data_IF_725751389584
#
_entry.id   IF_725751389584
#
_cell.length_a   1.000
_cell.length_b   1.000
_cell.length_c   1.000
_cell.angle_alpha   90.00
_cell.angle_beta   90.00
_cell.angle_gamma   90.00
#
_symmetry.space_group_name_H-M   'P 1'
#
loop_
_entity.id
_entity.type
_entity.pdbx_description
1 polymer ?
#
# COMPACT_ATOMS: atom_id res chain seq x y z
N UNK A 1 -25.42 64.62 2.33
CA UNK A 1 -26.21 63.39 1.43
C UNK A 1 -25.43 63.70 0.41
N UNK A 2 -24.35 62.21 0.56
CA UNK A 2 -23.57 62.62 -0.42
C UNK A 2 -24.42 61.77 -1.65
N UNK A 3 -23.95 62.02 -2.94
CA UNK A 3 -24.29 61.47 -4.39
C UNK A 3 -23.66 60.58 -4.87
N UNK A 4 -23.90 59.17 -5.35
CA UNK A 4 -23.31 58.07 -5.84
C UNK A 4 -23.18 58.10 -7.29
N UNK A 5 -23.29 59.36 -7.84
CA UNK A 5 -23.36 59.59 -9.45
C UNK A 5 -21.55 59.60 -9.84
N UNK A 6 -20.35 60.18 -8.96
CA UNK A 6 -19.18 60.40 -9.27
C UNK A 6 -18.12 59.43 -8.72
N UNK A 7 -18.22 58.21 -8.70
CA UNK A 7 -17.27 57.33 -8.83
C UNK A 7 -16.66 57.05 -9.97
N UNK A 8 -15.41 57.59 -10.17
CA UNK A 8 -14.70 57.45 -11.86
C UNK A 8 -14.83 55.94 -11.82
N UNK A 9 -15.22 55.11 -12.74
CA UNK A 9 -14.80 53.85 -13.45
C UNK A 9 -13.67 53.48 -13.47
N UNK A 10 -12.40 53.96 -13.34
CA UNK A 10 -11.01 53.92 -12.73
C UNK A 10 -11.01 52.85 -11.81
N UNK A 11 -11.46 53.72 -10.45
CA UNK A 11 -11.45 53.78 -8.80
C UNK A 11 -12.54 52.07 -8.59
N UNK A 12 -13.40 51.95 -9.42
CA UNK A 12 -14.26 50.68 -9.37
C UNK A 12 -13.48 49.55 -9.86
N UNK A 13 -12.55 49.75 -11.11
CA UNK A 13 -11.61 48.82 -11.77
C UNK A 13 -10.28 48.32 -10.70
N UNK A 14 -10.32 49.12 -9.98
CA UNK A 14 -8.79 48.99 -9.20
C UNK A 14 -9.59 48.39 -7.69
N UNK A 15 -10.85 48.54 -7.26
CA UNK A 15 -10.89 48.08 -5.92
C UNK A 15 -11.43 46.64 -6.77
N UNK A 16 -11.78 45.90 -7.98
CA UNK A 16 -11.68 44.62 -8.55
C UNK A 16 -10.79 43.91 -8.50
N UNK A 17 -9.66 44.59 -9.14
CA UNK A 17 -8.82 44.06 -9.26
C UNK A 17 -7.63 43.83 -8.32
N UNK A 18 -7.97 43.80 -6.84
CA UNK A 18 -7.63 43.72 -5.19
C UNK A 18 -8.28 42.44 -4.70
N UNK A 19 -9.57 41.78 -5.37
CA UNK A 19 -9.87 40.68 -4.84
C UNK A 19 -9.18 39.46 -5.77
N UNK A 20 -8.43 39.20 -6.99
CA UNK A 20 -7.78 38.66 -7.19
C UNK A 20 -6.13 38.26 -6.77
N UNK A 21 -5.70 38.67 -5.84
CA UNK A 21 -4.60 38.45 -4.96
C UNK A 21 -5.08 37.50 -3.64
N UNK A 22 -5.67 37.55 -3.38
CA UNK A 22 -6.20 36.50 -2.03
C UNK A 22 -6.72 35.39 -2.36
N UNK A 23 -6.81 34.80 -3.70
CA UNK A 23 -6.63 33.09 -4.21
C UNK A 23 -5.56 32.60 -4.83
N UNK A 24 -4.39 33.34 -4.02
CA UNK A 24 -3.14 32.15 -3.63
C UNK A 24 -3.94 31.39 -3.29
N UNK A 25 -3.73 29.46 -3.43
CA UNK A 25 -4.61 28.44 -2.74
C UNK A 25 -2.89 28.47 -1.34
N UNK A 26 -3.59 29.10 -0.58
CA UNK A 26 -2.48 29.33 0.67
C UNK A 26 -2.99 27.82 1.17
N UNK A 27 -1.66 26.63 1.36
CA UNK A 27 -1.94 25.56 1.59
C UNK A 27 -2.33 25.44 3.00
N UNK A 28 -3.19 26.48 3.72
CA UNK A 28 -3.38 26.66 5.15
C UNK A 28 -4.04 25.18 5.98
N UNK A 29 -4.16 24.17 5.00
CA UNK A 29 -4.81 22.65 5.56
C UNK A 29 -3.75 21.92 5.50
N UNK A 30 -2.54 22.37 5.05
CA UNK A 30 -1.42 20.83 5.31
C UNK A 30 -0.41 20.44 6.19
N UNK A 31 -1.22 20.61 7.50
CA UNK A 31 -0.64 20.72 8.78
C UNK A 31 -1.10 19.74 9.30
N UNK A 32 -1.65 18.90 8.62
CA UNK A 32 -1.82 17.23 8.86
C UNK A 32 -0.74 16.19 8.72
N UNK A 33 0.79 16.88 8.31
CA UNK A 33 1.71 15.60 8.39
C UNK A 33 2.35 15.38 9.52
N UNK A 34 1.51 14.91 10.58
CA UNK A 34 2.13 13.98 11.22
C UNK A 34 2.52 12.71 10.88
N UNK A 35 3.32 12.66 9.77
CA UNK A 35 4.12 11.02 9.45
C UNK A 35 5.36 11.39 8.51
N UNK A 36 6.49 12.44 8.83
CA UNK A 36 7.21 12.66 8.10
C UNK A 36 7.89 11.43 7.38
N UNK A 37 7.51 9.94 7.32
CA UNK A 37 8.07 8.51 7.13
C UNK A 37 7.92 8.60 5.82
N UNK A 38 7.35 9.03 4.97
CA UNK A 38 6.77 9.11 3.43
C UNK A 38 6.50 10.21 2.48
N UNK A 39 7.88 10.69 1.60
CA UNK A 39 7.11 11.53 0.36
C UNK A 39 6.02 10.81 -0.68
N UNK A 40 6.08 9.74 -0.19
CA UNK A 40 4.84 9.24 -1.25
C UNK A 40 3.34 8.84 -0.31
N UNK A 41 2.19 9.70 -0.48
CA UNK A 41 1.12 9.47 -0.19
C UNK A 41 0.29 8.15 -0.20
N UNK A 42 0.10 7.64 0.75
CA UNK A 42 -0.63 6.21 0.85
C UNK A 42 0.35 5.20 1.42
N UNK A 43 2.08 5.48 1.41
CA UNK A 43 2.77 4.56 1.61
C UNK A 43 2.59 4.17 3.12
N UNK A 44 2.68 2.95 3.72
CA UNK A 44 2.25 2.34 5.05
C UNK A 44 3.08 1.17 5.00
N UNK A 45 3.50 0.86 6.04
CA UNK A 45 3.94 -1.09 6.74
C UNK A 45 2.18 -2.02 6.49
N UNK A 46 2.87 -2.65 5.89
CA UNK A 46 1.85 -4.16 5.70
C UNK A 46 2.13 -4.83 7.03
N UNK A 47 1.01 -5.08 8.28
CA UNK A 47 0.59 -6.20 8.71
C UNK A 47 0.02 -7.25 8.19
N UNK A 48 0.85 -8.24 8.84
CA UNK A 48 0.31 -10.11 8.75
C UNK A 48 -0.58 -10.19 10.15
N UNK A 49 -1.91 -10.41 9.96
CA UNK A 49 -3.08 -11.17 11.29
C UNK A 49 -2.97 -12.73 10.68
N UNK A 50 -3.37 -13.15 11.84
CA UNK A 50 -3.42 -14.81 11.58
C UNK A 50 -4.48 -15.15 12.79
N UNK A 51 -5.00 -16.07 12.68
CA UNK A 51 -6.26 -16.28 13.50
C UNK A 51 -5.66 -17.25 15.02
N UNK A 52 -4.24 -17.44 15.20
CA UNK A 52 -3.59 -17.41 16.68
C UNK A 52 -2.35 -16.78 16.70
N UNK A 53 -2.68 -15.50 17.17
CA UNK A 53 -1.59 -14.97 17.73
C UNK A 53 -1.12 -15.01 18.61
N UNK A 54 -0.26 -16.31 18.89
CA UNK A 54 -0.19 -16.45 20.40
C UNK A 54 1.21 -15.51 21.12
N UNK A 55 1.36 -14.69 20.50
CA UNK A 55 2.55 -13.45 21.02
C UNK A 55 1.88 -12.19 20.72
N UNK A 56 2.76 -11.14 21.60
CA UNK A 56 2.33 -9.75 21.17
C UNK A 56 2.98 -9.30 19.93
N UNK A 57 3.58 -10.46 19.13
CA UNK A 57 4.95 -9.89 18.45
C UNK A 57 3.89 -9.23 16.89
N UNK A 58 4.22 -7.97 16.27
CA UNK A 58 4.10 -7.72 15.06
C UNK A 58 4.87 -8.09 14.40
N UNK A 59 4.14 -8.72 13.00
CA UNK A 59 4.22 -9.48 11.94
C UNK A 59 4.19 -8.45 10.62
N UNK A 60 5.16 -8.01 9.89
CA UNK A 60 5.12 -7.44 9.05
C UNK A 60 5.75 -8.34 7.52
N UNK A 61 4.78 -7.90 6.27
CA UNK A 61 5.90 -8.28 5.06
C UNK A 61 6.63 -7.54 4.48
N UNK A 62 7.64 -7.96 4.35
CA UNK A 62 8.80 -7.72 4.05
C UNK A 62 10.01 -9.07 2.97
N UNK A 63 10.65 -8.26 2.19
CA UNK A 63 11.67 -9.29 1.58
C UNK A 63 12.70 -9.91 2.97
N UNK A 64 13.11 -11.57 2.60
CA UNK A 64 13.55 -12.31 3.34
C UNK A 64 14.73 -11.37 3.71
N UNK A 65 15.63 -10.63 2.89
CA UNK A 65 16.72 -9.99 3.06
C UNK A 65 16.87 -8.08 3.08
N UNK A 66 16.76 -7.76 3.60
CA UNK A 66 16.59 -6.18 3.33
C UNK A 66 17.72 -5.85 1.77
N UNK A 67 16.92 -4.93 1.08
CA UNK A 67 17.57 -4.67 0.13
C UNK A 67 17.84 -5.52 -1.49
N UNK A 68 17.29 -7.01 -0.55
CA UNK A 68 17.34 -7.81 -1.98
C UNK A 68 15.69 -7.91 -3.00
N UNK A 69 16.22 -8.32 -3.55
CA UNK A 69 14.73 -9.18 -4.54
C UNK A 69 14.20 -10.27 -4.44
N UNK A 70 13.02 -10.95 -4.43
CA UNK A 70 12.77 -12.25 -4.34
C UNK A 70 11.89 -12.51 -3.56
N UNK A 71 11.63 -13.66 -2.86
CA UNK A 71 10.61 -13.60 -2.36
C UNK A 71 9.39 -12.67 -1.18
N UNK A 72 8.54 -12.75 -1.48
CA UNK A 72 8.25 -11.67 0.07
C UNK A 72 7.99 -12.66 1.04
N UNK A 73 8.23 -12.44 2.52
CA UNK A 73 7.81 -13.23 3.70
C UNK A 73 7.35 -12.42 4.50
N UNK A 74 7.11 -13.24 5.39
CA UNK A 74 6.44 -12.20 7.12
C UNK A 74 7.40 -12.56 7.97
N UNK A 75 7.99 -11.75 8.45
CA UNK A 75 8.91 -11.16 9.75
C UNK A 75 8.53 -10.58 10.51
N UNK A 76 9.05 -11.17 12.06
CA UNK A 76 8.37 -10.83 13.05
C UNK A 76 9.50 -9.71 13.79
N UNK A 77 9.03 -8.75 14.04
CA UNK A 77 9.69 -7.57 15.45
C UNK A 77 10.85 -7.10 14.69
N UNK A 78 10.43 -6.19 13.28
CA UNK A 78 11.15 -5.99 12.41
C UNK A 78 11.30 -4.24 13.26
N UNK A 79 12.68 -3.73 13.59
CA UNK A 79 12.45 -2.24 13.73
C UNK A 79 11.85 -1.47 12.81
N UNK A 80 12.45 -1.47 11.52
CA UNK A 80 11.97 -0.49 10.74
C UNK A 80 11.37 -1.20 9.60
N UNK A 81 10.06 -1.76 9.74
CA UNK A 81 9.21 -2.65 8.51
C UNK A 81 9.03 -1.87 7.16
N UNK A 82 9.22 -2.73 6.09
CA UNK A 82 9.29 -2.08 4.95
C UNK A 82 8.10 -1.39 4.22
N UNK A 83 8.19 0.35 4.04
CA UNK A 83 6.94 0.90 2.99
C UNK A 83 6.22 0.25 1.46
N UNK A 84 4.82 -0.23 1.49
CA UNK A 84 3.79 -0.38 0.74
C UNK A 84 2.65 0.89 0.34
N UNK A 85 3.02 0.43 -1.02
CA UNK A 85 1.31 1.63 -1.61
C UNK A 85 1.14 0.96 -2.80
N UNK A 86 0.12 1.38 -3.00
CA UNK A 86 -0.52 1.24 -4.26
C UNK A 86 -0.91 2.37 -5.38
N UNK A 87 -0.60 1.93 -6.65
CA UNK A 87 -0.13 2.98 -7.84
C UNK A 87 -0.81 2.30 -8.98
N UNK A 88 -1.50 2.89 -9.66
CA UNK A 88 -1.71 2.20 -10.46
C UNK A 88 -2.36 0.46 -10.92
N UNK A 89 -3.09 0.34 -9.75
CA UNK A 89 -3.96 -1.01 -9.59
C UNK A 89 -2.20 -1.84 -9.30
N UNK A 90 -1.14 -1.30 -9.37
CA UNK A 90 0.14 -2.20 -8.42
C UNK A 90 0.56 -2.04 -7.81
N UNK A 91 0.96 -3.40 -6.55
CA UNK A 91 1.70 -2.70 -5.22
C UNK A 91 2.64 -2.32 -5.02
N UNK A 92 3.47 -1.36 -4.79
CA UNK A 92 5.07 -1.27 -5.07
C UNK A 92 5.52 -1.39 -3.63
N UNK A 93 6.36 -2.06 -3.03
CA UNK A 93 7.28 -1.78 -2.38
C UNK A 93 7.99 -0.27 -2.13
N UNK A 94 8.13 0.78 -1.74
CA UNK A 94 9.52 1.45 -1.52
C UNK A 94 10.42 1.34 -0.43
N UNK A 95 11.70 1.54 -1.63
CA UNK A 95 13.42 1.15 -0.68
C UNK A 95 13.55 2.48 -0.59
N UNK A 96 13.56 3.31 -1.00
CA UNK A 96 14.19 4.54 -0.90
C UNK A 96 13.62 5.70 -1.93
N UNK A 97 13.90 7.40 -1.80
CA UNK A 97 12.93 7.92 -2.09
C UNK A 97 13.14 7.92 -4.15
N UNK A 98 13.96 7.39 -4.54
CA UNK A 98 13.96 7.36 -5.82
C UNK A 98 14.06 6.18 -6.63
N UNK A 99 13.61 5.17 -5.53
CA UNK A 99 13.84 3.60 -6.02
C UNK A 99 12.59 2.61 -5.37
N UNK A 100 11.34 2.32 -6.20
CA UNK A 100 10.71 1.34 -6.23
C UNK A 100 10.36 0.45 -6.71
N UNK A 101 9.96 -1.33 -6.69
CA UNK A 101 10.02 -2.11 -7.07
C UNK A 101 8.20 -2.85 -6.70
N UNK A 102 8.14 -3.60 -7.91
CA UNK A 102 6.51 -4.09 -8.28
C UNK A 102 6.50 -5.03 -7.36
N UNK A 103 5.71 -5.49 -6.75
CA UNK A 103 5.02 -6.65 -6.26
C UNK A 103 4.39 -7.88 -7.31
N UNK A 104 5.32 -8.22 -7.52
CA UNK A 104 4.20 -9.16 -8.28
C UNK A 104 3.72 -10.39 -8.12
N UNK A 105 2.56 -11.17 -8.82
CA UNK A 105 1.93 -12.36 -8.85
C UNK A 105 2.30 -13.50 -9.20
N UNK A 106 3.64 -14.50 -8.88
CA UNK A 106 3.56 -15.34 -10.02
C UNK A 106 2.94 -16.45 -9.74
N UNK A 107 3.09 -17.23 -10.81
CA UNK A 107 2.40 -19.17 -10.81
C UNK A 107 3.64 -19.99 -10.49
N UNK A 108 3.38 -20.39 -9.16
CA UNK A 108 4.08 -21.33 -8.22
C UNK A 108 3.89 -22.87 -8.29
N UNK A 109 2.83 -23.31 -9.20
CA UNK A 109 2.56 -24.87 -9.34
C UNK A 109 3.54 -25.81 -9.33
N UNK A 110 4.71 -25.34 -8.79
CA UNK A 110 5.70 -26.40 -9.13
C UNK A 110 6.36 -26.36 -8.13
N UNK A 111 6.13 -25.55 -7.20
CA UNK A 111 6.65 -25.60 -5.84
C UNK A 111 6.18 -26.07 -4.29
N UNK A 112 4.79 -25.30 -4.29
CA UNK A 112 3.85 -25.47 -3.57
C UNK A 112 2.46 -25.85 -3.52
N UNK A 113 2.04 -26.77 -3.13
CA UNK A 113 0.17 -26.68 -3.45
C UNK A 113 -0.66 -25.59 -3.41
N UNK A 114 -0.16 -24.65 -3.24
CA UNK A 114 -0.58 -23.03 -3.51
C UNK A 114 -0.04 -22.58 -5.03
N UNK A 115 -0.95 -21.92 -5.16
CA UNK A 115 -1.07 -21.79 -6.68
C UNK A 115 -0.03 -20.70 -7.28
N UNK A 116 0.03 -19.75 -6.56
CA UNK A 116 0.47 -18.11 -6.82
C UNK A 116 1.30 -17.68 -5.33
N UNK A 117 1.88 -17.02 -5.95
CA UNK A 117 3.36 -16.80 -4.61
C UNK A 117 3.79 -15.07 -4.94
N UNK A 118 3.60 -14.33 -3.98
CA UNK A 118 3.94 -13.05 -4.20
C UNK A 118 5.63 -12.93 -3.84
N UNK A 119 5.94 -12.35 -5.28
CA UNK A 119 7.42 -12.32 -5.47
C UNK A 119 7.78 -10.09 -5.65
N UNK A 120 8.58 -9.92 -5.27
CA UNK A 120 9.48 -8.92 -5.38
C UNK A 120 10.18 -9.12 -6.78
N UNK A 121 10.18 -7.69 -7.71
CA UNK A 121 10.80 -8.19 -8.86
C UNK A 121 11.18 -6.61 -9.65
N UNK A 122 12.26 -6.73 -10.07
CA UNK A 122 12.42 -4.95 -10.87
C UNK A 122 11.56 -4.64 -11.95
N UNK A 123 10.43 -5.58 -12.52
CA UNK A 123 9.49 -5.06 -13.29
C UNK A 123 8.37 -5.83 -13.39
N UNK A 124 7.35 -5.24 -13.66
CA UNK A 124 5.82 -6.24 -13.49
C UNK A 124 6.01 -7.52 -14.14
N UNK A 125 6.31 -8.15 -14.02
CA UNK A 125 5.87 -9.69 -14.32
C UNK A 125 4.91 -10.84 -13.38
N UNK A 126 4.94 -12.21 -14.75
CA UNK A 126 3.69 -12.92 -13.58
C UNK A 126 2.58 -12.42 -14.18
N UNK A 127 1.35 -12.50 -13.51
CA UNK A 127 -0.17 -11.92 -13.39
C UNK A 127 -0.12 -10.69 -13.46
N UNK A 128 -0.17 -10.12 -14.49
CA UNK A 128 -0.08 -8.36 -15.40
C UNK A 128 -1.20 -7.83 -15.53
N UNK A 129 -2.29 -8.68 -15.55
CA UNK A 129 -3.74 -7.96 -15.48
C UNK A 129 -4.45 -7.77 -14.44
N UNK A 130 -3.98 -8.46 -12.98
CA UNK A 130 -4.76 -8.02 -11.75
C UNK A 130 -4.12 -6.91 -11.12
N UNK A 131 -5.71 -7.05 -10.38
CA UNK A 131 -5.33 -5.48 -9.60
C UNK A 131 -5.34 -5.52 -7.88
N UNK A 132 -4.26 -4.66 -7.21
CA UNK A 132 -4.06 -4.42 -5.45
C UNK A 132 -5.15 -3.80 -5.28
N UNK A 133 -5.90 -3.67 -4.38
CA UNK A 133 -6.43 -2.94 -3.56
C UNK A 133 -6.54 -2.52 -2.31
N UNK A 134 -6.93 -1.81 -1.39
CA UNK A 134 -7.35 -2.10 -0.40
C UNK A 134 -8.91 -2.21 -0.11
N UNK A 135 -9.77 -2.87 1.08
CA UNK A 135 -10.66 -3.04 1.31
C UNK A 135 -10.71 -2.78 2.76
N UNK A 136 -11.01 -1.50 3.59
CA UNK A 136 -10.91 -1.06 4.61
C UNK A 136 -9.28 -0.94 4.67
N UNK A 137 -9.24 -1.86 6.02
CA UNK A 137 -7.59 -1.80 6.02
C UNK A 137 -7.19 -3.33 5.60
N UNK A 138 -7.91 -4.34 4.79
CA UNK A 138 -6.98 -5.30 3.86
C UNK A 138 -6.45 -5.45 3.04
N UNK A 139 -6.01 -6.14 2.86
CA UNK A 139 -5.03 -5.77 1.17
C UNK A 139 -5.69 -7.06 0.55
N UNK A 140 -5.95 -6.78 -0.50
CA UNK A 140 -6.73 -7.36 -1.86
C UNK A 140 -5.73 -7.39 -3.61
N UNK A 141 -6.05 -8.71 -4.00
CA UNK A 141 -5.56 -8.88 -5.06
C UNK A 141 -7.13 -9.19 -5.62
N UNK A 142 -7.77 -8.71 -6.93
CA UNK A 142 -8.33 -9.25 -7.96
C UNK A 142 -7.81 -9.47 -9.21
N UNK A 143 -7.78 -10.97 -9.26
CA UNK A 143 -7.35 -11.70 -10.73
C UNK A 143 -8.35 -11.44 -11.95
N UNK A 144 -7.56 -11.52 -12.73
CA UNK A 144 -8.07 -11.07 -14.63
C UNK A 144 -9.63 -12.23 -14.27
N UNK A 145 -10.27 -11.52 -14.64
CA UNK A 145 -11.90 -12.36 -15.03
C UNK A 145 -12.65 -12.19 -13.42
N UNK A 146 -12.49 -11.26 -12.49
CA UNK A 146 -13.46 -10.54 -11.56
C UNK A 146 -12.94 -11.54 -10.34
N UNK A 147 -11.87 -12.49 -10.57
CA UNK A 147 -11.80 -13.35 -9.29
C UNK A 147 -10.78 -12.77 -7.97
N UNK A 148 -10.79 -12.65 -6.99
CA UNK A 148 -10.26 -12.23 -6.11
C UNK A 148 -9.53 -13.51 -5.21
N UNK A 149 -8.71 -13.04 -4.53
CA UNK A 149 -8.35 -14.06 -3.36
C UNK A 149 -8.69 -13.42 -1.61
N UNK A 150 -9.84 -12.78 -2.15
CA UNK A 150 -10.71 -12.65 -0.27
C UNK A 150 -10.13 -12.05 0.61
N UNK A 151 -8.90 -11.45 0.10
CA UNK A 151 -7.95 -10.60 1.23
C UNK A 151 -7.41 -11.83 2.16
N UNK A 152 -7.45 -13.24 1.89
CA UNK A 152 -6.62 -14.29 2.03
C UNK A 152 -5.50 -15.04 1.59
N UNK A 153 -3.98 -14.52 2.53
CA UNK A 153 -3.18 -15.23 2.19
C UNK A 153 -2.66 -15.92 2.95
N UNK A 154 -1.57 -17.02 2.86
CA UNK A 154 -0.77 -17.87 3.55
C UNK A 154 0.99 -17.64 3.57
N UNK A 155 0.82 -17.83 4.69
CA UNK A 155 2.52 -17.74 5.06
C UNK A 155 3.30 -19.05 5.08
N UNK A 156 4.00 -20.19 4.28
CA UNK A 156 4.54 -21.47 4.33
C UNK A 156 5.53 -21.50 4.33
N UNK A 157 6.00 -22.61 5.26
CA UNK A 157 7.77 -22.97 4.90
C UNK A 157 8.03 -23.59 3.97
N UNK A 158 8.69 -23.47 3.07
CA UNK A 158 9.42 -24.13 2.04
C UNK A 158 10.31 -25.41 2.84
N UNK A 159 10.80 -26.07 1.79
CA UNK A 159 11.86 -27.35 2.03
C UNK A 159 12.82 -26.41 2.29
N UNK A 160 13.31 -25.90 1.75
CA UNK A 160 14.60 -24.46 1.69
C UNK A 160 14.87 -23.70 3.06
N UNK A 161 13.94 -24.24 3.88
CA UNK A 161 13.54 -23.47 5.53
C UNK A 161 12.93 -21.91 5.52
N UNK A 162 12.50 -21.58 4.38
CA UNK A 162 12.16 -20.14 4.06
C UNK A 162 10.81 -19.66 3.83
N UNK A 163 10.36 -19.03 4.46
CA UNK A 163 8.94 -18.56 4.50
C UNK A 163 8.75 -17.75 3.49
N UNK A 164 7.97 -17.91 2.54
CA UNK A 164 7.13 -17.40 1.41
C UNK A 164 6.01 -17.07 1.50
N UNK A 165 4.92 -16.29 1.29
CA UNK A 165 3.73 -15.46 0.99
C UNK A 165 2.73 -16.57 -0.28
N UNK A 166 1.95 -16.44 -0.11
CA UNK A 166 1.17 -17.41 -1.75
C UNK A 166 -0.39 -16.56 -1.32
N UNK A 167 -0.92 -17.12 -2.23
CA UNK A 167 -2.64 -16.78 -2.16
C UNK A 167 -3.06 -17.94 -2.64
N UNK A 168 -4.37 -18.06 -2.89
CA UNK A 168 -5.45 -18.32 -3.61
C UNK A 168 -6.30 -17.87 -4.49
N UNK A 169 -6.76 -17.99 -5.81
CA UNK A 169 -8.08 -17.74 -6.06
C UNK A 169 -9.09 -18.25 -6.04
N UNK A 170 -8.88 -19.83 -5.31
CA UNK A 170 -9.92 -20.47 -4.70
C UNK A 170 -10.10 -20.67 -3.27
N UNK A 171 -10.82 -20.09 -2.36
CA UNK A 171 -10.88 -20.32 -1.06
C UNK A 171 -10.55 -22.02 -0.38
N UNK A 172 -10.04 -21.83 -0.19
CA UNK A 172 -9.15 -23.26 0.14
C UNK A 172 -8.64 -23.37 1.80
N UNK A 173 -8.41 -24.62 2.61
CA UNK A 173 -7.89 -24.59 3.57
C UNK A 173 -6.81 -24.59 3.74
N UNK A 174 -6.22 -24.28 4.80
CA UNK A 174 -4.05 -23.84 4.80
C UNK A 174 -3.58 -25.33 4.52
N UNK A 175 -2.64 -25.57 3.40
CA UNK A 175 -2.14 -26.44 3.08
C UNK A 175 -1.50 -27.12 4.62
N UNK A 176 -0.80 -27.85 4.51
CA UNK A 176 0.53 -28.91 5.51
C UNK A 176 1.37 -27.56 5.60
N UNK A 177 2.14 -27.03 7.04
CA UNK A 177 2.80 -25.94 7.03
C UNK A 177 2.59 -24.69 6.29
N UNK A 178 1.46 -24.57 6.21
CA UNK A 178 1.19 -23.05 5.79
C UNK A 178 0.02 -22.37 7.22
N UNK A 179 0.26 -21.98 7.23
CA UNK A 179 -0.72 -20.13 8.38
C UNK A 179 -1.79 -19.47 7.36
N UNK A 180 -2.93 -19.49 7.36
CA UNK A 180 -3.84 -18.34 6.83
C UNK A 180 -3.40 -17.58 7.64
N UNK A 181 -3.42 -16.25 7.09
CA UNK A 181 -3.29 -14.82 7.12
C UNK A 181 -4.03 -13.85 6.48
N UNK A 182 -4.51 -12.64 7.14
CA UNK A 182 -4.71 -11.32 6.39
C UNK A 182 -3.49 -10.09 6.43
N UNK A 183 -3.75 -9.49 5.34
CA UNK A 183 -2.05 -8.60 5.63
C UNK A 183 -3.55 -6.91 5.22
N UNK A 184 -2.82 -6.15 6.16
CA UNK A 184 -3.43 -4.71 6.64
C UNK A 184 -2.65 -3.73 6.65
N UNK A 185 -2.50 -2.93 6.29
CA UNK A 185 -2.36 -1.69 6.35
C UNK A 185 -3.34 -0.61 7.62
N UNK A 186 -2.80 -0.18 8.48
CA UNK A 186 -3.01 0.44 9.42
C UNK A 186 -2.86 2.04 9.07
N UNK A 187 -2.69 3.23 8.35
CA UNK A 187 -2.53 4.46 8.43
C UNK A 187 -3.22 4.82 9.45
N UNK A 188 -2.44 5.04 10.43
CA UNK A 188 -2.97 6.17 11.88
C UNK A 188 -2.93 7.67 11.24
N UNK A 189 -4.64 7.80 10.43
CA UNK A 189 -4.64 9.02 10.35
C UNK A 189 -4.81 9.71 11.90
N UNK A 190 -3.90 9.79 12.78
CA UNK A 190 -4.08 11.28 14.07
C UNK A 190 -4.42 12.18 13.10
N UNK A 191 -6.04 12.55 13.09
CA UNK A 191 -6.37 13.58 13.01
C UNK A 191 -6.87 13.90 14.25
N UNK A 192 -6.05 14.61 15.17
CA UNK A 192 -6.74 15.51 16.05
C UNK A 192 -6.13 17.55 15.36
#
# INVERSE_FOLDING_TARGET
MFSIKDIPFTLLALLFSLQLIAAVPTWEGMNGRSSMGSLIPGASYIEAKGPVSSGSSTRHLSVHRAGELGNLSIISNTYEPPYFYISQNQLWLLVNETTVYPVNVHNSTGIHELPMQLILGKKKEGIVQGTWRWKATSLYYDFPGGKSNNGLYFRCLLESGAFNVFMSIIPQPPPQNCQMMTLHSFIRNHMK
#
